data_IF_765943531302
#
_entry.id   IF_765943531302
#
_cell.length_a   1.000
_cell.length_b   1.000
_cell.length_c   1.000
_cell.angle_alpha   90.00
_cell.angle_beta   90.00
_cell.angle_gamma   90.00
#
_symmetry.space_group_name_H-M   'P 1'
#
loop_
_entity.id
_entity.type
_entity.pdbx_description
1 polymer ?
#
# COMPACT_ATOMS: atom_id res chain seq x y z
N UNK A 1 -10.27 17.12 15.55
CA UNK A 1 -9.14 16.25 14.45
C UNK A 1 -9.85 14.52 14.71
N UNK A 2 -11.12 14.48 13.63
CA UNK A 2 -11.81 13.24 13.43
C UNK A 2 -10.97 12.20 12.57
N UNK A 3 -10.78 11.02 13.23
CA UNK A 3 -10.24 10.22 12.13
C UNK A 3 -10.75 8.79 11.94
N UNK A 4 -11.37 8.52 10.34
CA UNK A 4 -12.22 7.48 9.86
C UNK A 4 -11.59 6.80 9.41
N UNK A 5 -11.87 5.20 9.61
CA UNK A 5 -11.06 4.08 9.16
C UNK A 5 -12.26 3.34 8.30
N UNK A 6 -11.84 3.11 7.33
CA UNK A 6 -12.16 2.07 6.44
C UNK A 6 -11.75 0.67 6.44
N UNK A 7 -12.41 -0.15 6.93
CA UNK A 7 -11.82 -1.64 7.07
C UNK A 7 -11.96 -2.56 5.90
N UNK A 8 -10.71 -3.68 5.90
CA UNK A 8 -10.95 -4.47 4.99
C UNK A 8 -12.25 -5.24 4.24
N UNK A 9 -12.89 -5.05 5.29
CA UNK A 9 -14.13 -6.00 4.61
C UNK A 9 -14.38 -7.43 5.47
N UNK A 10 -14.72 -8.36 4.83
CA UNK A 10 -14.68 -9.97 5.28
C UNK A 10 -14.76 -10.46 4.87
N UNK A 11 -13.85 -11.53 5.23
CA UNK A 11 -13.24 -12.71 4.26
C UNK A 11 -14.14 -14.13 4.20
N UNK A 12 -15.65 -13.92 4.21
CA UNK A 12 -16.87 -14.55 3.76
C UNK A 12 -16.71 -15.68 2.71
N UNK A 13 -15.53 -16.48 2.71
CA UNK A 13 -15.60 -17.62 1.44
C UNK A 13 -16.08 -17.16 0.24
N UNK A 14 -16.08 -16.13 0.34
CA UNK A 14 -15.72 -15.13 -1.66
C UNK A 14 -13.99 -15.01 -1.91
N UNK A 15 -13.58 -15.47 -2.27
CA UNK A 15 -11.81 -14.59 -2.77
C UNK A 15 -12.73 -13.19 -2.93
N UNK A 16 -12.04 -12.14 -2.03
CA UNK A 16 -12.14 -10.63 -1.66
C UNK A 16 -11.81 -10.12 -3.62
N UNK A 17 -12.81 -9.50 -4.00
CA UNK A 17 -12.57 -9.23 -5.39
C UNK A 17 -11.00 -8.45 -5.56
N UNK A 18 -10.22 -8.79 -6.20
CA UNK A 18 -9.02 -8.55 -6.27
C UNK A 18 -9.11 -6.81 -6.31
N UNK A 19 -8.03 -5.96 -5.58
CA UNK A 19 -8.10 -5.03 -5.36
C UNK A 19 -7.55 -4.47 -6.48
N UNK A 20 -7.91 -4.22 -7.40
CA UNK A 20 -7.76 -3.99 -8.77
C UNK A 20 -7.68 -2.64 -8.98
N UNK A 21 -6.63 -1.71 -9.97
CA UNK A 21 -6.39 -0.28 -9.94
C UNK A 21 -7.58 0.08 -10.22
N UNK A 22 -8.33 -0.09 -11.02
CA UNK A 22 -9.98 0.66 -11.66
C UNK A 22 -10.86 0.93 -10.25
N UNK A 23 -11.07 0.22 -9.72
CA UNK A 23 -11.96 0.06 -8.52
C UNK A 23 -11.75 0.68 -7.55
N UNK A 24 -9.73 0.46 -7.05
CA UNK A 24 -9.52 1.12 -6.36
C UNK A 24 -9.13 2.63 -6.40
N UNK A 25 -8.44 2.62 -7.60
CA UNK A 25 -8.43 4.41 -8.31
C UNK A 25 -9.80 5.16 -8.17
N UNK A 26 -10.68 4.54 -8.38
CA UNK A 26 -12.17 5.54 -8.61
C UNK A 26 -12.53 5.41 -7.28
N UNK A 27 -12.33 4.58 -5.55
CA UNK A 27 -12.64 4.96 -4.23
C UNK A 27 -11.89 6.08 -3.85
N UNK A 28 -9.82 6.01 -3.75
CA UNK A 28 -9.52 6.89 -3.95
C UNK A 28 -9.61 8.33 -4.49
N UNK A 29 -9.73 8.21 -5.73
CA UNK A 29 -10.48 9.63 -6.31
C UNK A 29 -11.41 10.08 -5.61
N UNK A 30 -12.72 9.56 -5.64
CA UNK A 30 -13.55 10.16 -4.04
C UNK A 30 -13.12 10.67 -3.00
N UNK A 31 -12.64 9.81 -2.53
CA UNK A 31 -12.08 10.10 -1.42
C UNK A 31 -11.31 11.36 -0.64
N UNK A 32 -10.16 11.50 -2.02
CA UNK A 32 -9.41 12.91 -2.37
C UNK A 32 -10.47 13.93 -2.42
N UNK A 33 -11.62 14.20 -2.22
CA UNK A 33 -12.48 15.24 -1.96
C UNK A 33 -13.25 15.21 -0.99
N UNK A 34 -13.03 14.26 -0.13
CA UNK A 34 -13.68 14.53 1.34
C UNK A 34 -12.37 14.91 2.20
N UNK A 35 -10.71 14.16 1.88
CA UNK A 35 -10.22 13.97 2.80
C UNK A 35 -9.04 15.03 2.56
N UNK A 36 -8.46 15.31 3.59
CA UNK A 36 -7.15 16.04 3.22
C UNK A 36 -5.77 15.09 3.12
N UNK A 37 -5.64 13.75 4.08
CA UNK A 37 -4.94 12.55 3.93
C UNK A 37 -5.33 11.47 4.20
N UNK A 38 -4.78 10.64 3.59
CA UNK A 38 -5.57 9.19 2.91
C UNK A 38 -4.12 8.67 3.22
N UNK A 39 -4.33 7.40 4.41
CA UNK A 39 -3.27 6.69 4.45
C UNK A 39 -3.73 5.50 4.15
N UNK A 40 -3.24 4.85 3.51
CA UNK A 40 -3.61 3.23 3.11
C UNK A 40 -2.22 2.40 3.90
N UNK A 41 -3.28 1.57 4.21
CA UNK A 41 -2.26 -0.04 4.80
C UNK A 41 -2.41 -0.92 3.96
N UNK A 42 -1.44 -1.64 3.47
CA UNK A 42 -0.87 -2.72 2.96
C UNK A 42 -0.45 -3.31 2.97
N UNK A 43 -0.62 -5.03 2.13
CA UNK A 43 0.45 -5.90 2.26
C UNK A 43 1.86 -5.86 2.54
N UNK A 44 2.64 -7.04 2.69
CA UNK A 44 3.97 -6.71 2.50
C UNK A 44 4.60 -6.91 1.31
N UNK A 45 5.08 -6.13 0.51
CA UNK A 45 5.11 -6.09 -1.07
C UNK A 45 5.70 -6.91 -1.15
N UNK A 46 6.88 -8.06 -0.89
CA UNK A 46 7.78 -9.01 -1.17
C UNK A 46 6.43 -10.13 -1.26
N UNK A 47 5.40 -10.29 -0.62
CA UNK A 47 4.01 -11.71 -0.89
C UNK A 47 3.06 -11.21 -1.26
N UNK A 48 3.20 -9.97 -1.97
CA UNK A 48 1.57 -9.70 -2.79
C UNK A 48 1.70 -8.59 -3.85
N UNK A 49 1.58 -9.22 -4.89
CA UNK A 49 1.50 -8.33 -6.15
C UNK A 49 0.67 -7.02 -6.38
N UNK A 50 -0.37 -7.25 -6.02
CA UNK A 50 -1.48 -5.86 -5.19
C UNK A 50 -1.03 -5.04 -4.64
N UNK A 51 0.09 -4.77 -4.19
CA UNK A 51 0.17 -3.91 -3.05
C UNK A 51 1.70 -3.10 -3.54
N UNK A 52 2.05 -3.62 -5.37
CA UNK A 52 2.63 -2.91 -5.67
C UNK A 52 2.39 -2.34 -6.44
N UNK A 53 1.05 -2.90 -7.13
CA UNK A 53 -0.06 -1.61 -7.97
C UNK A 53 -0.53 -0.40 -7.26
N UNK A 54 -0.72 -1.28 -6.01
CA UNK A 54 -1.19 0.46 -5.00
C UNK A 54 -0.47 1.41 -5.06
N UNK A 55 0.75 1.43 -4.94
CA UNK A 55 1.90 2.38 -5.34
C UNK A 55 2.09 3.30 -6.35
N UNK A 56 1.37 3.00 -7.42
CA UNK A 56 0.72 3.85 -8.82
C UNK A 56 -0.19 4.60 -8.50
N UNK A 57 -1.34 4.30 -7.55
CA UNK A 57 -2.40 5.50 -7.27
C UNK A 57 -2.06 5.77 -6.24
N UNK A 58 -0.74 6.11 -5.22
CA UNK A 58 -0.81 7.10 -4.16
C UNK A 58 0.23 8.00 -4.71
N UNK A 59 0.26 8.89 -3.95
CA UNK A 59 1.19 10.37 -3.90
C UNK A 59 2.97 9.98 -3.79
N UNK A 60 2.25 8.77 -2.82
CA UNK A 60 4.01 8.44 -2.27
C UNK A 60 3.62 7.06 -1.01
N UNK A 61 4.69 6.22 -1.33
CA UNK A 61 4.95 4.76 -0.64
C UNK A 61 6.10 5.32 0.75
N UNK A 62 5.80 4.96 1.78
CA UNK A 62 6.59 4.75 2.94
C UNK A 62 6.78 3.34 3.39
N UNK A 63 7.93 2.94 2.85
CA UNK A 63 8.41 1.11 3.33
C UNK A 63 8.61 1.45 4.79
N UNK A 64 7.59 0.52 5.58
CA UNK A 64 8.53 -0.15 6.74
C UNK A 64 8.95 -1.36 7.20
N UNK A 65 10.56 -1.48 7.71
CA UNK A 65 11.20 -2.01 7.63
C UNK A 65 11.64 -2.92 9.03
N UNK A 66 11.27 -4.26 9.18
CA UNK A 66 11.45 -4.48 10.67
C UNK A 66 13.50 -5.03 10.57
N UNK A 67 13.77 -3.72 12.81
CA UNK A 67 15.02 -4.03 12.18
C UNK A 67 15.24 -5.27 12.98
N UNK A 68 16.32 -5.61 12.56
CA UNK A 68 17.33 -7.15 12.98
C UNK A 68 16.57 -8.33 11.74
N UNK A 69 15.62 -8.48 11.48
CA UNK A 69 14.12 -8.82 11.07
C UNK A 69 14.21 -8.77 9.28
N UNK A 70 14.09 -8.03 8.63
CA UNK A 70 13.73 -7.60 7.37
C UNK A 70 15.33 -7.87 7.06
N UNK A 71 16.13 -8.60 6.08
CA UNK A 71 16.95 -8.61 5.17
C UNK A 71 17.32 -7.73 4.15
N UNK A 72 18.63 -6.84 4.22
CA UNK A 72 18.33 -5.84 3.25
C UNK A 72 17.78 -6.14 1.52
N UNK A 73 18.63 -7.57 1.15
CA UNK A 73 18.03 -8.02 0.09
C UNK A 73 16.56 -7.57 -0.26
N UNK A 74 15.86 -8.22 0.51
CA UNK A 74 13.97 -8.03 0.47
C UNK A 74 13.54 -6.33 0.86
N UNK A 75 14.06 -5.38 0.84
CA UNK A 75 14.44 -4.46 1.35
C UNK A 75 14.40 -4.01 -0.25
N UNK A 76 15.31 -3.97 -1.18
CA UNK A 76 15.97 -3.85 -2.16
C UNK A 76 15.17 -3.93 -3.31
N UNK A 77 14.86 -5.30 -2.88
CA UNK A 77 13.37 -6.56 -4.04
C UNK A 77 12.27 -5.25 -4.10
N UNK A 78 11.90 -5.19 -2.70
CA UNK A 78 10.04 -4.08 -2.38
C UNK A 78 10.49 -3.31 -3.28
N UNK A 79 11.71 -2.07 -2.82
CA UNK A 79 11.79 -0.86 -3.31
C UNK A 79 11.98 -1.20 -5.44
N UNK A 80 12.38 -1.91 -5.81
CA UNK A 80 12.57 -2.60 -7.30
C UNK A 80 11.09 -2.83 -7.82
N UNK A 81 10.57 -3.55 -6.71
CA UNK A 81 9.13 -3.81 -7.08
C UNK A 81 8.01 -2.72 -7.34
N UNK A 82 8.17 -2.09 -6.51
CA UNK A 82 7.76 -0.49 -6.26
C UNK A 82 7.60 0.64 -7.50
N UNK A 83 8.96 0.60 -7.72
CA UNK A 83 9.57 1.27 -8.61
C UNK A 83 9.08 1.11 -10.02
N UNK A 84 8.88 -0.34 -10.14
CA UNK A 84 8.65 -0.83 -11.37
C UNK A 84 6.67 -1.10 -11.79
N UNK A 85 6.24 -0.90 -10.45
CA UNK A 85 5.14 -0.81 -10.77
C UNK A 85 4.83 0.94 -11.12
N UNK A 86 5.33 1.50 -11.07
CA UNK A 86 5.59 3.29 -10.97
C UNK A 86 5.13 3.78 -9.78
N UNK A 87 5.10 3.24 -8.54
CA UNK A 87 4.93 3.87 -7.35
C UNK A 87 6.42 4.74 -6.66
N UNK A 88 5.84 5.42 -6.06
CA UNK A 88 6.96 6.44 -5.67
C UNK A 88 7.59 6.12 -4.04
N UNK A 89 8.66 5.67 -3.78
CA UNK A 89 8.90 5.78 -2.07
C UNK A 89 9.71 7.06 -2.07
N UNK A 90 8.92 7.55 -0.90
CA UNK A 90 9.53 8.60 -0.11
C UNK A 90 9.77 8.70 0.82
N UNK A 91 10.40 7.13 1.03
CA UNK A 91 11.59 7.01 2.74
C UNK A 91 11.05 5.88 3.14
N UNK A 92 11.58 5.28 3.62
CA UNK A 92 11.45 4.38 4.64
C UNK A 92 11.54 4.49 6.33
N UNK A 93 10.44 3.59 6.96
CA UNK A 93 10.42 3.69 8.63
C UNK A 93 11.52 2.51 8.82
N UNK A 94 12.40 2.13 10.20
CA UNK A 94 12.83 1.75 10.93
C UNK A 94 11.84 1.56 11.85
N UNK A 95 11.57 -0.13 12.20
CA UNK A 95 10.62 -0.63 13.36
C UNK A 95 10.62 -1.80 13.83
N UNK A 96 10.16 -1.84 15.14
CA UNK A 96 10.70 -3.07 15.38
C UNK A 96 9.79 -4.14 15.74
#
# INVERSE_FOLDING_TARGET
MAIDVLPAGCANGHAPSPFTRGVAGQLIDRLREEYDHILLDAPAVNGDETTAELGSLVDGVLLVIRAGVTRREAVVEARFRLDRAGGRVVGAVLND
#
